data_IF_688654439063
#
_entry.id   IF_688654439063
#
_cell.length_a   1.000
_cell.length_b   1.000
_cell.length_c   1.000
_cell.angle_alpha   90.00
_cell.angle_beta   90.00
_cell.angle_gamma   90.00
#
_symmetry.space_group_name_H-M   'P 1'
#
loop_
_entity.id
_entity.type
_entity.pdbx_description
1 polymer ?
#
# COMPACT_ATOMS: atom_id res chain seq x y z
N UNK A 1 -9.91 -29.78 33.19
CA UNK A 1 -9.28 -29.80 31.96
C UNK A 1 -8.05 -29.91 32.12
N UNK A 2 -7.28 -30.82 31.21
CA UNK A 2 -5.93 -31.18 31.76
C UNK A 2 -5.20 -30.19 31.30
N UNK A 3 -3.77 -29.93 32.15
CA UNK A 3 -2.99 -28.48 32.08
C UNK A 3 -2.46 -28.98 31.07
N UNK A 4 -2.21 -30.30 30.34
CA UNK A 4 -1.66 -30.18 29.35
C UNK A 4 -2.87 -30.29 28.04
N UNK A 5 -3.78 -30.53 28.21
CA UNK A 5 -4.67 -29.78 26.79
C UNK A 5 -5.26 -28.22 27.51
N UNK A 6 -4.59 -27.88 28.38
CA UNK A 6 -4.93 -26.05 28.50
C UNK A 6 -3.79 -25.15 27.44
N UNK A 7 -3.08 -26.30 28.08
CA UNK A 7 -1.04 -25.67 27.11
C UNK A 7 -1.37 -25.77 25.68
N UNK A 8 -1.98 -27.18 25.22
CA UNK A 8 -2.02 -26.83 23.88
C UNK A 8 -2.79 -25.93 23.17
N UNK A 9 -4.53 -26.02 23.62
CA UNK A 9 -5.15 -24.94 23.61
C UNK A 9 -4.78 -23.54 23.47
N UNK A 10 -4.06 -23.14 24.23
CA UNK A 10 -3.03 -22.08 24.02
C UNK A 10 -2.39 -21.50 23.14
N UNK A 11 -1.31 -22.52 22.68
CA UNK A 11 -1.07 -22.65 21.60
C UNK A 11 -1.66 -22.85 20.13
N UNK A 12 -2.11 -23.37 20.36
CA UNK A 12 -3.54 -22.95 19.07
C UNK A 12 -3.98 -22.35 18.61
N UNK A 13 -4.50 -21.32 20.03
CA UNK A 13 -5.00 -19.89 19.78
C UNK A 13 -3.87 -19.38 19.43
N UNK A 14 -2.99 -18.70 20.04
CA UNK A 14 -1.78 -17.86 19.18
C UNK A 14 -1.32 -17.97 18.00
N UNK A 15 -1.14 -19.72 17.21
CA UNK A 15 -1.27 -20.12 15.88
C UNK A 15 -2.10 -19.18 15.69
N UNK A 16 -3.12 -19.13 15.78
CA UNK A 16 -4.72 -19.08 14.86
C UNK A 16 -4.59 -17.08 14.87
N UNK A 17 -4.39 -16.58 16.00
CA UNK A 17 -4.15 -14.86 15.59
C UNK A 17 -2.79 -14.63 15.04
N UNK A 18 -2.07 -15.60 14.86
CA UNK A 18 -0.53 -15.39 14.00
C UNK A 18 -1.38 -15.21 12.15
N UNK A 19 -1.94 -16.70 12.31
CA UNK A 19 -2.43 -16.75 10.85
C UNK A 19 -3.30 -15.39 9.99
N UNK A 20 -4.02 -15.02 11.13
CA UNK A 20 -5.28 -13.77 11.09
C UNK A 20 -4.66 -12.50 11.39
N UNK A 21 -3.16 -12.58 11.83
CA UNK A 21 -2.23 -11.40 11.66
C UNK A 21 -2.07 -11.45 10.39
N UNK A 22 -1.75 -12.45 9.74
CA UNK A 22 -1.16 -12.25 8.31
C UNK A 22 -2.04 -12.33 7.29
N UNK A 23 -3.03 -12.68 7.32
CA UNK A 23 -3.87 -12.66 6.58
C UNK A 23 -4.62 -11.13 6.63
N UNK A 24 -4.46 -10.37 7.84
CA UNK A 24 -4.98 -9.04 8.04
C UNK A 24 -3.94 -8.04 7.27
N UNK A 25 -2.74 -8.33 7.18
CA UNK A 25 -1.36 -7.69 6.42
C UNK A 25 -1.63 -7.44 5.13
N UNK A 26 -2.10 -8.84 4.46
CA UNK A 26 -1.98 -9.57 3.11
C UNK A 26 -3.49 -8.61 2.81
N UNK A 27 -4.39 -8.11 3.52
CA UNK A 27 -5.51 -7.54 3.00
C UNK A 27 -5.40 -6.00 2.69
N UNK A 28 -4.42 -5.53 3.54
CA UNK A 28 -3.72 -4.26 3.94
C UNK A 28 -3.80 -3.86 2.82
N UNK A 29 -2.24 -4.52 2.14
CA UNK A 29 -1.75 -4.56 0.81
C UNK A 29 -2.50 -4.86 -0.42
N UNK A 30 -3.54 -5.59 -0.20
CA UNK A 30 -4.65 -5.59 -1.77
C UNK A 30 -5.20 -4.55 -1.51
N UNK A 31 -5.87 -3.74 -0.42
CA UNK A 31 -6.51 -2.25 -0.58
C UNK A 31 -5.31 -1.04 -0.58
N UNK A 32 -4.27 -1.37 -0.49
CA UNK A 32 -3.58 -0.31 -0.93
C UNK A 32 -3.35 -0.31 -2.51
N UNK A 33 -3.03 -1.25 -3.22
CA UNK A 33 -3.37 -1.64 -4.61
C UNK A 33 -4.22 -0.92 -4.97
N UNK A 34 -5.52 -1.64 -4.44
CA UNK A 34 -6.37 -1.69 -5.20
C UNK A 34 -7.32 0.48 -4.70
N UNK A 35 -6.91 1.06 -3.93
CA UNK A 35 -6.92 2.38 -3.54
C UNK A 35 -6.22 3.13 -4.28
N UNK A 36 -5.04 2.63 -4.73
CA UNK A 36 -3.71 3.64 -5.64
C UNK A 36 -3.98 3.65 -6.61
N UNK A 37 -3.93 2.81 -7.32
CA UNK A 37 -4.74 2.09 -8.54
C UNK A 37 -5.83 3.43 -8.88
N UNK A 38 -6.94 3.50 -8.30
CA UNK A 38 -8.30 4.28 -8.03
C UNK A 38 -8.38 5.55 -7.89
N UNK A 39 -7.19 5.88 -7.15
CA UNK A 39 -6.48 7.11 -7.07
C UNK A 39 -7.61 7.60 -5.66
N UNK A 40 -8.25 6.68 -4.68
CA UNK A 40 -9.08 6.46 -3.68
C UNK A 40 -7.53 7.21 -2.47
N UNK A 41 -6.99 8.17 -2.19
CA UNK A 41 -6.24 8.22 -1.50
C UNK A 41 -7.22 8.99 -0.13
N UNK A 42 -8.04 9.23 0.05
CA UNK A 42 -8.92 9.45 1.22
C UNK A 42 -8.98 7.82 1.97
N UNK A 43 -9.24 6.97 1.26
CA UNK A 43 -9.39 5.86 1.94
C UNK A 43 -8.12 4.57 2.31
N UNK A 44 -7.16 5.56 1.06
CA UNK A 44 -5.48 5.10 1.28
C UNK A 44 -4.70 5.23 2.66
N UNK A 45 -4.93 6.59 3.12
CA UNK A 45 -4.41 7.15 4.23
C UNK A 45 -4.96 6.59 5.49
N UNK A 46 -6.48 6.44 5.65
CA UNK A 46 -6.79 5.46 6.68
C UNK A 46 -6.37 3.70 6.88
N UNK A 47 -5.33 3.60 5.66
CA UNK A 47 -4.29 1.94 6.14
C UNK A 47 -3.62 2.32 6.53
N UNK A 48 -3.27 3.55 7.10
CA UNK A 48 -1.69 4.13 8.18
C UNK A 48 -2.03 3.73 9.15
N UNK A 49 -1.35 3.61 10.38
CA UNK A 49 -1.51 3.83 11.61
C UNK A 49 -1.21 5.36 11.96
N UNK A 50 -2.11 5.61 13.05
CA UNK A 50 -2.11 7.21 13.45
C UNK A 50 -1.29 7.20 14.80
N UNK A 51 0.47 7.56 13.96
CA UNK A 51 1.47 7.31 14.53
C UNK A 51 2.56 8.69 14.12
N UNK A 52 3.18 9.26 15.13
CA UNK A 52 4.25 10.16 14.46
C UNK A 52 5.61 9.64 13.90
N UNK A 53 5.61 8.23 14.38
CA UNK A 53 6.42 7.43 13.91
C UNK A 53 6.79 6.54 12.62
N UNK A 54 5.32 7.21 12.38
CA UNK A 54 5.05 6.29 10.86
C UNK A 54 6.01 6.81 9.58
N UNK A 55 6.72 5.87 8.69
CA UNK A 55 7.40 6.33 7.66
C UNK A 55 7.39 5.65 6.59
N UNK A 56 7.42 6.54 5.65
CA UNK A 56 6.85 6.15 3.99
C UNK A 56 7.94 6.92 2.97
N UNK A 57 8.76 6.12 1.96
CA UNK A 57 9.58 6.39 1.49
C UNK A 57 9.16 5.79 0.15
N UNK A 58 9.64 6.61 -0.89
CA UNK A 58 9.69 6.25 -2.33
C UNK A 58 10.65 7.35 -3.34
N UNK A 59 10.28 6.92 -4.82
CA UNK A 59 12.11 7.24 -5.11
C UNK A 59 11.74 9.04 -5.79
N UNK A 60 10.45 9.35 -5.00
CA UNK A 60 10.70 11.03 -5.38
C UNK A 60 10.21 11.79 -3.91
N UNK A 61 10.39 11.03 -2.75
CA UNK A 61 10.29 11.55 -1.73
C UNK A 61 10.39 11.14 -0.22
N UNK A 62 10.82 11.53 0.83
CA UNK A 62 10.83 10.46 2.63
C UNK A 62 9.36 11.25 3.17
N UNK A 63 8.25 10.48 3.67
CA UNK A 63 8.07 11.03 4.24
C UNK A 63 7.68 10.49 6.00
N UNK A 64 7.81 11.59 7.34
CA UNK A 64 7.53 11.28 8.17
C UNK A 64 6.50 11.35 9.33
N UNK A 65 5.73 10.70 10.14
CA UNK A 65 4.78 10.89 10.29
C UNK A 65 3.35 10.89 9.75
N UNK A 66 2.91 10.22 9.94
CA UNK A 66 0.83 10.10 9.61
C UNK A 66 0.64 11.30 9.47
N UNK A 67 0.74 12.72 9.56
CA UNK A 67 0.67 13.98 8.77
C UNK A 67 1.17 14.32 7.52
N UNK A 68 2.48 14.03 7.15
CA UNK A 68 3.24 13.60 6.35
C UNK A 68 2.50 13.02 5.06
N UNK A 69 2.87 11.70 5.71
CA UNK A 69 2.23 10.81 5.01
C UNK A 69 0.74 10.93 4.26
N UNK A 70 -0.26 12.22 4.86
CA UNK A 70 -1.24 12.68 4.52
C UNK A 70 -1.47 13.67 3.60
N UNK A 71 -0.44 14.42 4.19
CA UNK A 71 -0.33 15.65 2.76
C UNK A 71 0.27 15.02 2.00
N UNK A 72 1.15 13.82 1.34
CA UNK A 72 1.45 13.52 0.29
C UNK A 72 0.56 13.11 -0.59
N UNK A 73 -0.78 12.44 0.12
CA UNK A 73 -1.36 11.52 -0.68
C UNK A 73 -2.88 12.66 -1.04
N UNK A 74 -3.27 13.39 -0.22
CA UNK A 74 -4.48 14.02 -0.23
C UNK A 74 -4.07 15.80 -0.99
N UNK A 75 -2.86 15.98 -0.61
CA UNK A 75 -2.90 17.23 -1.37
C UNK A 75 -1.93 17.45 -2.35
N UNK A 76 -0.67 16.81 -2.05
CA UNK A 76 0.41 16.32 -3.74
C UNK A 76 -0.58 15.99 -4.46
N UNK A 77 -1.11 14.55 -4.47
CA UNK A 77 -1.74 13.48 -5.11
C UNK A 77 -2.78 13.89 -5.51
N UNK A 78 -3.45 14.27 -4.42
CA UNK A 78 -5.19 14.46 -4.29
C UNK A 78 -6.05 13.13 -4.54
N UNK A 79 -7.49 13.29 -4.17
CA UNK A 79 -8.16 12.13 -4.11
C UNK A 79 -8.81 12.55 -5.72
N UNK A 80 -9.69 11.45 -6.21
CA UNK A 80 -10.48 11.24 -7.42
C UNK A 80 -11.78 11.86 -6.99
N UNK A 81 -12.02 12.08 -5.91
CA UNK A 81 -13.58 12.75 -5.71
C UNK A 81 -13.53 14.23 -5.08
N UNK A 82 -11.95 14.88 -5.66
CA UNK A 82 -11.44 16.27 -5.40
C UNK A 82 -11.91 16.89 -6.72
N UNK A 83 -12.04 18.17 -6.70
CA UNK A 83 -12.64 19.03 -8.19
C UNK A 83 -11.72 18.74 -8.70
N UNK A 84 -12.01 18.82 -10.21
CA UNK A 84 -11.11 18.50 -11.04
C UNK A 84 -10.12 17.81 -11.54
N UNK A 85 -10.27 16.77 -10.31
CA UNK A 85 -9.49 15.53 -10.79
C UNK A 85 -10.26 14.35 -11.66
N UNK A 86 -10.87 14.22 -12.14
CA UNK A 86 -11.95 13.72 -13.17
C UNK A 86 -10.72 14.00 -14.52
N UNK A 87 -10.65 15.20 -15.41
CA UNK A 87 -9.84 15.51 -16.05
C UNK A 87 -8.47 15.21 -15.99
N UNK A 88 -7.87 15.95 -14.32
CA UNK A 88 -6.41 15.41 -14.51
C UNK A 88 -6.10 13.99 -14.70
N UNK A 89 -7.15 13.32 -14.58
CA UNK A 89 -6.93 11.71 -14.07
C UNK A 89 -6.97 11.18 -15.78
N UNK A 90 -7.82 11.61 -16.53
CA UNK A 90 -8.07 11.08 -17.87
C UNK A 90 -7.13 10.34 -18.47
N UNK A 91 -7.14 9.32 -18.57
CA UNK A 91 -5.92 8.63 -19.02
C UNK A 91 -4.64 8.35 -18.82
N UNK A 92 -4.80 8.52 -16.74
CA UNK A 92 -4.15 7.75 -16.31
C UNK A 92 -3.93 6.58 -15.66
N UNK A 93 -3.24 5.99 -15.86
CA UNK A 93 -2.58 4.16 -15.19
C UNK A 93 -1.87 4.66 -14.51
N UNK A 94 -2.19 3.67 -12.70
CA UNK A 94 -0.71 3.63 -12.00
C UNK A 94 -1.20 2.73 -11.11
N UNK A 95 -0.62 1.41 -11.52
CA UNK A 95 -1.11 0.28 -11.20
C UNK A 95 0.32 -0.59 -10.68
N UNK A 96 0.05 -1.05 -9.54
CA UNK A 96 0.84 -1.53 -8.59
C UNK A 96 0.82 -2.96 -8.63
N UNK A 97 0.77 -4.07 -8.93
CA UNK A 97 0.26 -5.34 -8.36
C UNK A 97 1.31 -5.89 -7.33
N UNK A 98 1.10 -6.35 -6.48
CA UNK A 98 1.86 -6.96 -5.06
C UNK A 98 1.96 -8.31 -5.19
N UNK A 99 3.00 -9.09 -6.06
CA UNK A 99 3.35 -10.30 -6.35
C UNK A 99 4.40 -10.90 -5.46
N UNK A 100 4.79 -12.22 -4.98
CA UNK A 100 5.85 -12.84 -4.77
C UNK A 100 5.94 -12.14 -3.36
N UNK A 101 4.96 -12.84 -2.33
CA UNK A 101 4.85 -12.05 -0.86
C UNK A 101 6.14 -13.21 0.13
N UNK A 102 6.76 -12.25 0.66
CA UNK A 102 7.25 -12.88 2.14
C UNK A 102 6.54 -11.81 3.47
N UNK A 103 5.77 -12.56 3.82
CA UNK A 103 5.28 -12.18 5.45
C UNK A 103 5.43 -12.88 6.34
N UNK A 104 6.06 -12.11 7.35
CA UNK A 104 6.60 -12.92 8.87
C UNK A 104 5.20 -12.10 10.07
N UNK A 105 4.37 -12.43 10.76
CA UNK A 105 4.24 -12.50 12.28
C UNK A 105 5.17 -12.11 13.15
N UNK A 106 5.63 -10.66 14.04
CA UNK A 106 6.28 -10.94 15.17
C UNK A 106 5.23 -12.37 16.44
N UNK A 107 6.58 -12.74 17.40
CA UNK A 107 6.30 -13.95 18.23
C UNK A 107 4.55 -13.71 19.09
N UNK A 108 5.11 -11.96 19.33
CA UNK A 108 3.95 -11.06 20.72
C UNK A 108 2.60 -11.23 19.73
N UNK A 109 2.56 -11.06 18.25
CA UNK A 109 1.55 -10.88 17.09
C UNK A 109 1.06 -9.52 17.48
N UNK A 110 2.08 -8.49 17.62
CA UNK A 110 1.70 -7.07 17.69
C UNK A 110 2.13 -6.46 16.57
N UNK A 111 3.40 -6.80 16.04
CA UNK A 111 3.80 -6.15 14.63
C UNK A 111 4.31 -7.34 13.54
N UNK A 112 4.41 -7.28 12.26
CA UNK A 112 4.60 -8.14 11.16
C UNK A 112 5.41 -7.07 10.25
N UNK A 113 6.26 -8.01 9.30
CA UNK A 113 7.29 -7.70 8.14
C UNK A 113 6.73 -8.17 7.23
N UNK A 114 6.56 -7.45 5.93
CA UNK A 114 6.19 -8.23 4.72
C UNK A 114 7.53 -7.71 3.53
N UNK A 115 7.41 -8.38 2.19
CA UNK A 115 8.04 -7.54 1.06
C UNK A 115 7.05 -8.20 0.39
N UNK A 116 7.27 -7.36 -1.15
CA UNK A 116 6.49 -7.96 -2.43
C UNK A 116 7.34 -7.43 -3.58
N UNK A 117 7.41 -8.19 -4.51
CA UNK A 117 7.56 -7.37 -5.90
C UNK A 117 6.88 -6.85 -6.34
N UNK A 118 6.74 -5.67 -7.01
CA UNK A 118 5.73 -4.94 -7.49
C UNK A 118 6.02 -4.83 -8.99
N UNK A 119 5.79 -5.53 -9.97
CA UNK A 119 5.19 -5.24 -11.32
C UNK A 119 4.25 -4.15 -11.53
N UNK A 120 4.61 -3.39 -12.60
CA UNK A 120 3.54 -1.78 -12.22
C UNK A 120 3.23 -1.29 -13.96
N UNK A 121 2.63 -0.91 -14.22
CA UNK A 121 2.11 -0.16 -15.31
C UNK A 121 1.50 1.33 -15.17
N UNK A 122 2.00 2.24 -15.63
CA UNK A 122 2.14 3.29 -15.59
C UNK A 122 1.56 4.29 -16.94
N UNK A 123 0.54 4.99 -17.56
CA UNK A 123 0.39 5.66 -18.34
C UNK A 123 0.27 7.49 -18.07
N UNK A 124 1.14 8.00 -18.90
CA UNK A 124 1.25 9.29 -19.33
C UNK A 124 0.66 10.12 -19.86
N UNK A 125 -0.29 10.88 -19.89
CA UNK A 125 -1.36 11.07 -20.88
C UNK A 125 -0.62 12.19 -21.55
N UNK A 126 -0.90 12.19 -22.94
CA UNK A 126 -0.32 13.56 -23.92
C UNK A 126 -0.99 14.56 -23.07
N UNK A 127 -0.17 15.72 -23.67
CA UNK A 127 -0.03 16.92 -22.78
C UNK A 127 -1.64 17.88 -23.28
N UNK A 128 -1.28 17.38 -24.40
CA UNK A 128 -2.62 18.36 -25.59
C UNK A 128 -3.91 17.52 -25.66
N UNK A 129 -4.50 17.19 -25.16
CA UNK A 129 -5.59 15.89 -24.67
C UNK A 129 -6.64 16.61 -24.53
N UNK A 130 -7.52 16.85 -26.02
CA UNK A 130 -8.65 17.60 -25.71
C UNK A 130 -9.96 16.89 -25.09
N UNK A 131 -11.00 17.97 -24.98
CA UNK A 131 -11.93 17.37 -24.54
C UNK A 131 -12.43 16.25 -25.84
N UNK A 132 -13.46 15.27 -25.45
CA UNK A 132 -13.57 14.64 -26.14
C UNK A 132 -12.99 13.88 -27.19
N UNK A 133 -11.58 13.84 -26.84
CA UNK A 133 -10.67 12.92 -27.59
C UNK A 133 -10.46 11.63 -26.51
N UNK A 134 -10.07 9.87 -27.21
CA UNK A 134 -9.59 9.19 -27.04
C UNK A 134 -8.31 9.78 -25.77
N UNK A 135 -8.53 8.82 -24.57
CA UNK A 135 -6.72 9.19 -24.06
C UNK A 135 -5.69 8.14 -24.98
N UNK A 136 -4.99 9.06 -25.35
CA UNK A 136 -3.83 8.50 -25.78
C UNK A 136 -2.56 8.95 -24.74
N UNK A 137 -1.03 8.29 -25.03
CA UNK A 137 -0.12 9.07 -24.35
C UNK A 137 1.41 7.74 -24.18
N UNK A 138 1.91 8.10 -23.52
CA UNK A 138 3.26 7.30 -22.95
C UNK A 138 2.95 6.32 -21.99
N UNK A 139 2.86 4.92 -22.29
CA UNK A 139 2.72 3.95 -21.34
C UNK A 139 4.47 3.36 -20.80
N UNK A 140 4.48 2.96 -19.63
CA UNK A 140 5.55 2.47 -18.94
C UNK A 140 5.52 1.22 -18.40
N UNK A 141 6.45 0.28 -18.37
CA UNK A 141 6.70 -0.79 -17.27
C UNK A 141 7.55 -0.30 -16.12
N UNK A 142 7.10 -0.06 -14.76
CA UNK A 142 7.29 -0.29 -14.00
C UNK A 142 7.77 -1.57 -12.97
N UNK A 143 9.16 -1.75 -12.33
CA UNK A 143 9.51 -2.67 -11.80
C UNK A 143 9.72 -2.24 -9.84
N UNK A 144 9.09 -2.37 -8.95
CA UNK A 144 9.65 -2.19 -8.01
C UNK A 144 9.83 -3.40 -6.47
N UNK A 145 10.29 -2.93 -5.67
CA UNK A 145 10.14 -3.85 -4.17
C UNK A 145 9.47 -3.22 -3.01
N UNK A 146 8.37 -3.28 -2.63
CA UNK A 146 7.82 -3.08 -1.05
C UNK A 146 8.34 -3.49 -0.31
N UNK A 147 8.72 -3.12 0.80
CA UNK A 147 9.21 -3.33 1.97
C UNK A 147 8.31 -2.89 3.45
N UNK A 148 7.33 -3.32 3.55
CA UNK A 148 6.24 -2.50 4.35
C UNK A 148 6.58 -3.26 5.81
N UNK A 149 6.60 -2.98 7.18
CA UNK A 149 5.94 -2.61 8.82
C UNK A 149 4.53 -2.53 9.18
N UNK A 150 3.90 -3.36 9.78
CA UNK A 150 2.80 -3.77 10.18
C UNK A 150 2.68 -3.20 11.46
N UNK A 151 2.16 -2.76 12.03
CA UNK A 151 1.75 -2.25 13.60
C UNK A 151 0.07 -3.37 13.84
N UNK A 152 -0.33 -3.32 15.32
CA UNK A 152 -1.56 -3.73 15.61
C UNK A 152 -1.59 -2.46 16.76
N UNK A 153 -2.38 -1.10 16.05
CA UNK A 153 -2.74 -0.21 16.37
C UNK A 153 -4.49 0.17 16.94
N UNK A 154 -4.86 0.23 17.76
CA UNK A 154 -6.01 -0.27 18.64
C UNK A 154 -6.98 -0.97 18.19
N UNK A 155 -5.83 -2.47 18.17
CA UNK A 155 -6.48 -3.84 18.24
C UNK A 155 -6.69 -4.19 16.26
N UNK A 156 -6.87 -3.19 15.92
CA UNK A 156 -6.62 -3.29 14.21
C UNK A 156 -5.25 -3.08 13.84
N UNK A 157 -5.25 -3.93 12.37
CA UNK A 157 -3.62 -4.22 11.84
C UNK A 157 -4.14 -2.73 10.91
N UNK A 158 -2.44 -1.77 10.76
CA UNK A 158 -2.12 -0.84 9.99
C UNK A 158 -0.48 -1.13 9.43
N UNK A 159 -0.77 -0.28 8.35
CA UNK A 159 1.02 -0.15 8.07
C UNK A 159 1.40 1.28 8.60
N UNK A 160 2.51 0.48 9.13
CA UNK A 160 3.36 1.48 9.96
C UNK A 160 4.35 2.05 9.06
N UNK A 161 5.28 1.22 8.48
CA UNK A 161 6.57 2.19 7.33
C UNK A 161 6.28 1.08 6.26
N UNK A 162 6.64 1.72 4.96
CA UNK A 162 6.60 1.48 4.15
C UNK A 162 7.83 1.93 3.20
N UNK A 163 8.43 1.07 2.45
CA UNK A 163 9.37 1.49 1.26
C UNK A 163 9.51 0.97 0.31
N UNK A 164 9.11 1.87 -1.21
CA UNK A 164 9.33 1.30 -2.25
C UNK A 164 10.63 1.75 -2.43
N UNK A 165 11.00 0.55 -3.25
CA UNK A 165 12.70 0.64 -3.99
C UNK A 165 12.04 0.39 -5.83
N UNK A 166 12.79 1.11 -6.10
CA UNK A 166 12.46 1.27 -8.16
C UNK A 166 13.74 0.49 -7.84
N UNK A 167 13.58 -0.56 -9.11
CA UNK A 167 13.93 -1.52 -9.60
C UNK A 167 14.50 -1.16 -10.56
N UNK A 168 13.65 -0.74 -11.92
CA UNK A 168 13.66 -0.23 -13.09
C UNK A 168 12.48 0.18 -13.62
N UNK A 169 12.71 1.24 -15.05
CA UNK A 169 11.48 2.21 -15.82
C UNK A 169 12.09 1.62 -16.74
N UNK A 170 11.03 1.10 -18.02
CA UNK A 170 11.01 1.54 -19.47
C UNK A 170 9.65 1.24 -20.18
N UNK A 171 9.75 2.00 -21.25
CA UNK A 171 8.81 2.64 -22.01
C UNK A 171 8.37 1.03 -22.67
N UNK A 172 7.01 1.26 -22.97
CA UNK A 172 6.79 0.38 -24.31
C UNK A 172 6.54 1.05 -25.56
N UNK A 173 7.48 1.18 -25.83
CA UNK A 173 8.14 1.38 -27.72
C UNK A 173 8.06 3.28 -27.30
#
# INVERSE_FOLDING_TARGET
MSKELELQLQEALRRIERLEAAQACRNLMGKYSYYHTAFRNKEYVELWANRDDCYYRFPFGEYRGIEAIRHCYLVEHGDRTDPGMDQRLKGMLMMHEMDTEVLEVAEDGQTAKGCWISPGHETVPAKDLKDGEEPHGDANWCWGKYEVEFIKDNGQWKIWHMILYPLFKTSFY
#
